data_IF_700284372239
#
_entry.id   IF_700284372239
#
_cell.length_a   1.000
_cell.length_b   1.000
_cell.length_c   1.000
_cell.angle_alpha   90.00
_cell.angle_beta   90.00
_cell.angle_gamma   90.00
#
_symmetry.space_group_name_H-M   'P 1'
#
loop_
_entity.id
_entity.type
_entity.pdbx_description
1 polymer ?
#
# COMPACT_ATOMS: atom_id res chain seq x y z
N UNK A 1 11.22 -14.84 9.79
CA UNK A 1 10.75 -13.68 9.56
C UNK A 1 9.85 -13.06 10.44
N UNK A 2 10.04 -11.88 10.91
CA UNK A 2 9.35 -11.14 12.25
C UNK A 2 7.63 -10.83 11.79
N UNK A 3 6.81 -11.20 12.29
CA UNK A 3 5.66 -10.82 11.84
C UNK A 3 5.63 -9.54 11.34
N UNK A 4 5.51 -8.49 11.55
CA UNK A 4 5.40 -7.67 10.92
C UNK A 4 5.92 -7.36 9.49
N UNK A 5 6.98 -8.58 9.19
CA UNK A 5 7.23 -8.57 7.51
C UNK A 5 6.69 -9.52 6.80
N UNK A 6 6.33 -10.71 7.76
CA UNK A 6 4.91 -11.57 7.21
C UNK A 6 3.90 -10.81 6.57
N UNK A 7 3.49 -9.76 7.68
CA UNK A 7 1.94 -9.09 7.25
C UNK A 7 2.64 -8.32 6.50
N UNK A 8 3.41 -7.17 6.00
CA UNK A 8 3.86 -7.05 4.24
C UNK A 8 4.30 -7.73 3.32
N UNK A 9 4.46 -8.67 3.77
CA UNK A 9 4.23 -9.88 2.33
C UNK A 9 3.20 -9.77 1.74
N UNK A 10 2.61 -10.45 2.64
CA UNK A 10 1.00 -11.01 2.70
C UNK A 10 0.24 -9.48 1.80
N UNK A 11 0.36 -8.77 2.18
CA UNK A 11 -0.34 -7.26 1.57
C UNK A 11 0.62 -7.66 0.16
N UNK A 12 1.27 -7.43 0.04
CA UNK A 12 2.13 -7.27 -1.56
C UNK A 12 1.30 -8.28 -2.07
N UNK A 13 1.31 -9.37 -1.83
CA UNK A 13 0.54 -10.67 -2.67
C UNK A 13 -0.47 -10.55 -2.92
N UNK A 14 -1.64 -9.85 -1.92
CA UNK A 14 -3.19 -9.15 -2.32
C UNK A 14 -3.29 -8.29 -3.27
N UNK A 15 -1.65 -7.11 -3.27
CA UNK A 15 -1.91 -6.46 -4.43
C UNK A 15 -1.45 -7.18 -5.60
N UNK A 16 -0.33 -7.62 -5.74
CA UNK A 16 -0.13 -8.84 -7.01
C UNK A 16 -1.56 -9.49 -7.63
N UNK A 17 -2.25 -9.77 -6.33
CA UNK A 17 -3.22 -10.98 -7.17
C UNK A 17 -4.69 -10.05 -7.55
N UNK A 18 -4.88 -8.59 -6.76
CA UNK A 18 -5.84 -8.11 -7.61
C UNK A 18 -5.43 -6.92 -8.92
N UNK A 19 -3.95 -6.82 -9.17
CA UNK A 19 -3.71 -6.67 -10.36
C UNK A 19 -3.39 -7.44 -11.54
N UNK A 20 -3.52 -8.59 -11.17
CA UNK A 20 -3.41 -9.89 -12.16
C UNK A 20 -5.42 -10.01 -12.14
N UNK A 21 -6.18 -10.21 -11.15
CA UNK A 21 -7.68 -10.07 -11.36
C UNK A 21 -8.45 -8.93 -13.17
N UNK A 22 -7.63 -7.63 -12.26
CA UNK A 22 -8.24 -6.68 -13.14
C UNK A 22 -7.48 -6.79 -14.50
N UNK A 23 -6.48 -7.26 -14.71
CA UNK A 23 -5.66 -7.96 -15.90
C UNK A 23 -6.60 -8.88 -16.39
N UNK A 24 -7.09 -9.95 -16.35
CA UNK A 24 -8.07 -10.84 -16.40
C UNK A 24 -8.76 -10.29 -17.01
N UNK A 25 -9.83 -9.81 -15.77
CA UNK A 25 -11.29 -9.00 -16.25
C UNK A 25 -11.31 -8.02 -17.29
N UNK A 26 -10.31 -7.57 -17.79
CA UNK A 26 -9.96 -6.57 -19.07
C UNK A 26 -9.75 -7.20 -20.07
N UNK A 27 -9.45 -8.27 -20.07
CA UNK A 27 -9.28 -9.05 -21.07
C UNK A 27 -10.53 -9.87 -21.20
N UNK A 28 -11.43 -10.50 -20.73
CA UNK A 28 -12.71 -11.05 -21.54
C UNK A 28 -13.70 -10.08 -21.55
N UNK A 29 -13.43 -8.83 -20.70
CA UNK A 29 -14.49 -7.66 -21.63
C UNK A 29 -14.04 -5.82 -21.16
N UNK A 30 -13.26 -5.72 -22.40
CA UNK A 30 -12.69 -3.93 -21.96
C UNK A 30 -13.39 -3.36 -21.01
N UNK A 31 -14.68 -2.97 -20.93
CA UNK A 31 -16.07 -2.35 -20.63
C UNK A 31 -16.26 -2.65 -19.19
N UNK A 32 -15.36 -3.28 -18.53
CA UNK A 32 -15.69 -3.77 -16.98
C UNK A 32 -15.16 -2.76 -16.16
N UNK A 33 -16.16 -2.09 -15.39
CA UNK A 33 -15.52 -1.22 -14.63
C UNK A 33 -14.92 -1.67 -12.86
N UNK A 34 -13.27 -2.25 -13.21
CA UNK A 34 -12.59 -3.18 -11.73
C UNK A 34 -12.12 -2.09 -11.01
N UNK A 35 -12.74 -2.06 -9.97
CA UNK A 35 -11.99 -0.84 -8.72
C UNK A 35 -11.02 -1.28 -7.46
N UNK A 36 -10.92 -0.64 -7.13
CA UNK A 36 -10.20 -1.10 -5.46
C UNK A 36 -10.83 -0.67 -4.17
N UNK A 37 -11.08 -1.25 -3.37
CA UNK A 37 -11.42 -0.95 -2.24
C UNK A 37 -10.27 -0.87 -1.13
N UNK A 38 -10.52 0.09 -0.45
CA UNK A 38 -9.59 0.22 0.54
C UNK A 38 -10.65 0.49 2.10
N UNK A 39 -9.95 0.24 3.29
CA UNK A 39 -10.15 0.39 4.59
C UNK A 39 -9.43 1.85 4.95
N UNK A 40 -10.29 2.95 4.64
CA UNK A 40 -9.95 4.12 4.99
C UNK A 40 -10.29 4.86 6.22
N UNK A 41 -9.67 5.62 7.69
CA UNK A 41 -9.71 5.87 8.41
C UNK A 41 -9.09 6.89 8.63
N UNK A 42 -9.37 8.47 8.25
CA UNK A 42 -8.75 9.60 8.24
C UNK A 42 -7.93 9.83 9.89
N UNK A 43 -6.84 10.02 10.11
CA UNK A 43 -5.90 10.35 11.28
C UNK A 43 -6.18 11.87 11.78
N UNK A 44 -6.54 12.31 12.42
CA UNK A 44 -6.47 14.23 12.34
C UNK A 44 -5.30 14.46 13.62
N UNK A 45 -4.94 15.62 13.40
CA UNK A 45 -4.04 15.83 14.55
C UNK A 45 -4.77 16.47 15.92
N UNK A 46 -4.26 16.51 17.25
CA UNK A 46 -5.19 16.56 18.12
C UNK A 46 -5.20 17.93 18.38
N UNK A 47 -4.36 18.91 18.17
CA UNK A 47 -3.93 20.13 17.99
C UNK A 47 -3.38 20.54 16.84
N UNK A 48 -3.47 22.11 16.16
CA UNK A 48 -2.78 22.68 15.54
C UNK A 48 -0.96 22.81 15.78
N UNK A 49 -0.49 22.30 16.87
CA UNK A 49 1.09 22.33 16.95
C UNK A 49 1.73 21.10 15.96
N UNK A 50 2.74 21.84 15.68
CA UNK A 50 3.51 21.37 14.34
C UNK A 50 3.79 19.59 14.20
N UNK A 51 4.35 19.30 15.64
CA UNK A 51 4.29 18.29 16.06
C UNK A 51 3.13 17.12 15.99
N UNK A 52 2.02 17.40 16.32
CA UNK A 52 0.94 16.47 16.29
C UNK A 52 0.20 16.84 14.82
N UNK A 53 0.72 17.82 13.79
CA UNK A 53 0.30 18.24 12.40
C UNK A 53 1.11 16.90 11.84
N UNK A 54 2.34 16.74 11.98
CA UNK A 54 3.56 16.18 11.82
C UNK A 54 3.41 14.77 11.84
N UNK A 55 2.96 14.26 13.25
CA UNK A 55 2.18 12.66 13.53
C UNK A 55 1.00 12.33 13.04
N UNK A 56 0.47 13.07 12.54
CA UNK A 56 -1.11 13.01 11.70
C UNK A 56 -0.48 12.50 9.97
N UNK A 57 0.13 13.68 10.00
CA UNK A 57 0.61 13.29 8.72
C UNK A 57 1.59 11.91 8.07
N UNK A 58 2.66 11.44 8.88
CA UNK A 58 3.12 10.39 8.97
C UNK A 58 2.37 9.16 9.28
N UNK A 59 1.23 9.11 10.14
CA UNK A 59 0.24 8.20 10.47
C UNK A 59 -0.77 7.86 9.04
N UNK A 60 -1.24 9.06 8.46
CA UNK A 60 -2.45 9.35 7.05
C UNK A 60 -1.02 8.53 6.05
N UNK A 61 0.27 8.91 5.82
CA UNK A 61 0.94 8.03 4.60
C UNK A 61 0.94 6.54 4.85
N UNK A 62 1.25 5.92 6.23
CA UNK A 62 0.96 4.58 6.62
C UNK A 62 -0.14 4.02 6.17
N UNK A 63 -1.07 4.73 5.65
CA UNK A 63 -2.51 4.17 4.80
C UNK A 63 -2.85 4.61 3.61
N UNK A 64 -2.46 5.49 3.43
CA UNK A 64 -2.06 5.58 1.83
C UNK A 64 -1.74 5.02 0.91
N UNK A 65 -0.62 4.46 1.34
CA UNK A 65 0.17 3.55 0.26
C UNK A 65 0.09 2.34 0.28
N UNK A 66 -1.05 1.66 0.72
CA UNK A 66 -2.07 1.04 0.03
C UNK A 66 -2.93 1.11 -1.14
N UNK A 67 -3.03 2.31 -0.94
CA UNK A 67 -3.72 2.98 -2.24
C UNK A 67 -2.69 3.33 -3.36
N UNK A 68 -1.52 3.80 -3.40
CA UNK A 68 -0.50 4.15 -4.31
C UNK A 68 -0.47 2.95 -4.95
N UNK A 69 0.21 2.16 -4.08
CA UNK A 69 0.56 0.86 -4.66
C UNK A 69 -0.85 0.22 -5.69
N UNK A 70 -2.09 0.34 -5.09
CA UNK A 70 -3.31 -0.25 -5.84
C UNK A 70 -3.73 0.21 -6.99
N UNK A 71 -3.30 1.70 -7.06
CA UNK A 71 -4.01 2.42 -7.89
C UNK A 71 -2.91 3.16 -8.88
N UNK A 72 -1.60 2.99 -8.78
CA UNK A 72 -0.83 3.68 -9.65
C UNK A 72 0.73 3.28 -9.62
N UNK A 73 0.54 1.66 -9.12
CA UNK A 73 1.54 0.73 -9.14
C UNK A 73 2.75 0.60 -8.95
N UNK A 74 3.40 1.73 -7.78
CA UNK A 74 4.58 1.67 -7.04
C UNK A 74 4.35 1.85 -5.71
N UNK A 75 5.20 2.17 -4.80
CA UNK A 75 5.55 1.96 -3.49
C UNK A 75 5.87 3.39 -3.84
N UNK A 76 5.60 4.23 -2.71
CA UNK A 76 5.93 5.59 -2.37
C UNK A 76 7.31 5.55 -1.71
N UNK A 77 7.98 6.56 -1.53
CA UNK A 77 9.30 6.53 -1.12
C UNK A 77 9.19 6.64 0.12
N UNK A 78 8.33 7.11 0.85
CA UNK A 78 8.42 7.30 2.24
C UNK A 78 7.91 5.87 3.31
N UNK A 79 7.42 5.02 2.21
CA UNK A 79 7.03 3.61 2.47
C UNK A 79 8.45 2.39 2.22
N UNK A 80 9.17 3.27 1.53
CA UNK A 80 10.70 2.54 1.13
C UNK A 80 11.63 2.46 2.15
N UNK A 81 11.76 4.58 2.49
CA UNK A 81 12.05 4.82 3.51
C UNK A 81 12.16 4.03 4.72
N UNK A 82 10.62 3.89 5.13
CA UNK A 82 10.26 2.84 6.19
C UNK A 82 10.49 1.35 6.26
N UNK A 83 10.50 0.54 5.47
CA UNK A 83 10.78 -0.37 5.17
C UNK A 83 12.07 -0.49 5.31
N UNK A 84 13.16 0.10 4.93
CA UNK A 84 14.76 0.66 5.32
C UNK A 84 15.12 0.52 6.67
N UNK A 85 14.38 1.47 7.33
CA UNK A 85 14.57 1.46 8.75
C UNK A 85 14.27 0.34 9.45
N UNK A 86 13.13 -0.12 8.70
CA UNK A 86 12.73 -1.36 9.61
C UNK A 86 13.08 -2.62 9.17
N UNK A 87 14.41 -2.66 8.35
CA UNK A 87 14.72 -3.75 7.80
C UNK A 87 13.46 -5.13 7.25
N UNK A 88 12.88 -4.61 6.47
CA UNK A 88 11.62 -5.39 6.02
C UNK A 88 11.97 -5.06 4.81
N UNK A 89 11.87 -6.24 4.30
CA UNK A 89 12.28 -6.47 2.06
C UNK A 89 11.10 -7.10 1.63
N UNK A 90 10.05 -7.00 1.03
CA UNK A 90 9.02 -7.55 0.85
C UNK A 90 9.53 -8.74 -0.66
N UNK A 91 9.69 -9.71 -0.74
CA UNK A 91 10.09 -10.63 -1.92
C UNK A 91 8.83 -10.10 -2.85
N UNK A 92 9.94 -9.67 -4.10
CA UNK A 92 9.26 -9.55 -5.43
C UNK A 92 9.54 -10.91 -5.59
N UNK A 93 8.03 -11.74 -6.05
CA UNK A 93 7.98 -13.14 -6.76
C UNK A 93 7.71 -12.30 -8.13
N UNK A 94 8.68 -11.83 -9.13
CA UNK A 94 8.48 -11.49 -10.54
C UNK A 94 8.58 -12.90 -11.15
N UNK A 95 7.75 -13.82 -11.66
CA UNK A 95 7.88 -14.90 -12.62
C UNK A 95 8.25 -13.93 -13.99
N UNK A 96 9.53 -14.59 -14.19
CA UNK A 96 10.08 -14.76 -15.70
C UNK A 96 9.03 -15.57 -16.48
#
# INVERSE_FOLDING_TARGET
MSAKQIMYQAVHYELVASALAVQTGKSINPEFNIGCMIAMCPIYPLTCAPNDMMMATKAMHRRYWFTDVHARGYYPQHMLNYFCQERIQPRYHTRR
#
